data_IF_506919486286
#
_entry.id   IF_506919486286
#
_cell.length_a   1.000
_cell.length_b   1.000
_cell.length_c   1.000
_cell.angle_alpha   90.00
_cell.angle_beta   90.00
_cell.angle_gamma   90.00
#
_symmetry.space_group_name_H-M   'P 1'
#
loop_
_entity.id
_entity.type
_entity.pdbx_description
1 polymer ?
#
# COMPACT_ATOMS: atom_id res chain seq x y z
N UNK A 1 -28.45 -15.48 -29.82
CA UNK A 1 -28.51 -14.32 -28.86
C UNK A 1 -26.77 -14.79 -28.79
N UNK A 2 -25.89 -13.62 -29.38
CA UNK A 2 -24.66 -13.89 -29.29
C UNK A 2 -23.85 -13.89 -28.23
N UNK A 3 -22.75 -15.05 -27.48
CA UNK A 3 -21.96 -14.92 -26.62
C UNK A 3 -21.76 -14.24 -26.06
N UNK A 4 -21.61 -13.10 -24.75
CA UNK A 4 -20.60 -12.47 -24.53
C UNK A 4 -19.82 -12.46 -24.17
N UNK A 5 -18.59 -11.94 -24.93
CA UNK A 5 -17.13 -12.50 -25.62
C UNK A 5 -16.20 -12.43 -24.10
N UNK A 6 -14.83 -13.30 -23.51
CA UNK A 6 -14.36 -13.51 -22.37
C UNK A 6 -13.80 -11.62 -22.14
N UNK A 7 -14.31 -10.60 -20.99
CA UNK A 7 -13.80 -9.79 -20.17
C UNK A 7 -12.04 -10.20 -20.62
N UNK A 8 -11.73 -8.82 -21.55
CA UNK A 8 -10.20 -8.88 -21.51
C UNK A 8 -9.35 -8.50 -19.89
N UNK A 9 -9.03 -10.00 -19.69
CA UNK A 9 -8.00 -9.98 -18.72
C UNK A 9 -6.69 -8.97 -18.71
N UNK A 10 -7.38 -8.25 -17.74
CA UNK A 10 -5.54 -6.95 -17.75
C UNK A 10 -4.65 -7.67 -17.32
N UNK A 11 -3.70 -7.90 -18.67
CA UNK A 11 -2.58 -8.67 -18.39
C UNK A 11 -1.93 -8.03 -16.77
N UNK A 12 -1.99 -9.35 -16.67
CA UNK A 12 -1.05 -8.67 -14.85
C UNK A 12 0.58 -8.63 -14.92
N UNK A 13 0.68 -6.92 -14.72
CA UNK A 13 2.01 -6.50 -14.98
C UNK A 13 2.97 -6.92 -13.77
N UNK A 14 4.13 -7.86 -13.92
CA UNK A 14 4.64 -7.73 -12.78
C UNK A 14 5.64 -6.94 -12.35
N UNK A 15 5.49 -6.22 -11.18
CA UNK A 15 6.14 -4.90 -11.65
C UNK A 15 7.48 -4.94 -10.75
N UNK A 16 7.71 -6.21 -10.64
CA UNK A 16 9.44 -6.38 -9.87
C UNK A 16 9.64 -6.59 -10.94
N UNK A 17 9.49 -7.15 -12.06
CA UNK A 17 10.50 -7.71 -13.83
C UNK A 17 11.07 -6.42 -13.64
N UNK A 18 12.93 -6.83 -14.24
CA UNK A 18 13.34 -5.93 -15.45
C UNK A 18 12.94 -4.61 -15.94
N UNK A 19 11.73 -5.41 -16.86
CA UNK A 19 11.42 -3.77 -17.56
C UNK A 19 10.33 -3.07 -16.96
N UNK A 20 9.48 -3.15 -16.28
CA UNK A 20 8.44 -2.52 -15.47
C UNK A 20 9.34 -2.25 -13.75
N UNK A 21 10.04 -2.34 -13.35
CA UNK A 21 10.64 -2.00 -11.81
C UNK A 21 11.24 -0.72 -12.36
N UNK A 22 10.66 0.52 -10.95
CA UNK A 22 11.05 1.39 -10.83
C UNK A 22 11.15 1.72 -9.54
N UNK A 23 12.16 2.15 -8.96
CA UNK A 23 12.91 2.80 -7.61
C UNK A 23 11.88 3.60 -7.47
N UNK A 24 11.37 4.54 -8.13
CA UNK A 24 10.15 5.71 -7.74
C UNK A 24 8.79 5.52 -7.52
N UNK A 25 8.63 3.92 -7.98
CA UNK A 25 7.30 3.52 -7.63
C UNK A 25 7.07 2.56 -6.47
N UNK A 26 6.01 3.11 -5.60
CA UNK A 26 5.74 2.16 -4.26
C UNK A 26 4.07 1.90 -4.64
N UNK A 27 4.27 0.65 -3.98
CA UNK A 27 3.01 -0.63 -4.23
C UNK A 27 2.53 -0.22 -2.73
N UNK A 28 0.97 -0.34 -2.62
CA UNK A 28 0.01 0.20 -1.96
C UNK A 28 -0.82 -1.35 -2.36
N UNK A 29 -0.76 -2.11 -1.47
CA UNK A 29 -1.44 -3.46 -1.53
C UNK A 29 -2.65 -3.43 -0.52
N UNK A 30 -3.61 -3.40 -1.19
CA UNK A 30 -4.66 -3.54 0.07
C UNK A 30 -5.82 -4.63 -0.47
N UNK A 31 -5.95 -5.90 0.83
CA UNK A 31 -6.94 -6.48 0.83
C UNK A 31 -8.52 -5.80 1.50
N UNK A 32 -9.15 -6.07 0.64
CA UNK A 32 -10.46 -5.75 1.09
C UNK A 32 -11.29 -6.57 0.64
N UNK A 33 -13.03 -6.94 1.40
CA UNK A 33 -13.98 -7.93 1.45
C UNK A 33 -14.65 -7.54 0.26
N UNK A 34 -15.69 -8.32 -0.36
CA UNK A 34 -16.52 -8.48 -1.60
C UNK A 34 -18.09 -8.08 -0.96
N UNK A 35 -17.99 -8.08 0.18
CA UNK A 35 -19.08 -7.93 0.96
C UNK A 35 -19.72 -6.36 0.70
N UNK A 36 -19.19 -5.56 0.47
CA UNK A 36 -19.98 -4.24 0.51
C UNK A 36 -18.58 -3.36 -0.49
N UNK A 37 -19.48 -2.39 -1.31
CA UNK A 37 -18.81 -1.73 -2.32
C UNK A 37 -17.60 -0.66 -2.19
N UNK A 38 -18.38 -0.17 -0.82
CA UNK A 38 -17.62 0.84 -0.18
C UNK A 38 -16.45 0.71 -0.04
N UNK A 39 -15.77 -0.97 0.43
CA UNK A 39 -14.29 -1.70 0.77
C UNK A 39 -13.33 -0.95 -0.03
N UNK A 40 -13.91 -0.96 -1.90
CA UNK A 40 -13.47 -0.61 -2.78
C UNK A 40 -13.40 0.74 -3.05
N UNK A 41 -14.21 1.35 -2.85
CA UNK A 41 -14.40 3.19 -2.89
C UNK A 41 -12.83 3.53 -1.99
N UNK A 42 -13.10 3.10 -0.80
CA UNK A 42 -12.12 3.14 0.63
C UNK A 42 -10.62 2.54 0.03
N UNK A 43 -10.65 1.86 -0.37
CA UNK A 43 -8.67 1.43 -1.44
C UNK A 43 -8.86 2.41 -2.33
N UNK A 44 -9.66 2.81 -2.98
CA UNK A 44 -9.01 3.44 -4.25
C UNK A 44 -8.91 5.12 -3.41
N UNK A 45 -9.87 5.42 -2.75
CA UNK A 45 -9.43 6.91 -1.56
C UNK A 45 -8.22 6.95 -0.95
N UNK A 46 -7.47 6.02 -0.70
CA UNK A 46 -6.63 5.21 0.12
C UNK A 46 -5.49 6.02 -0.51
N UNK A 47 -5.27 5.24 -2.06
CA UNK A 47 -4.58 5.23 -2.89
C UNK A 47 -4.10 6.65 -3.43
N UNK A 48 -5.49 6.84 -3.28
CA UNK A 48 -5.37 8.41 -4.02
C UNK A 48 -4.97 9.58 -3.15
N UNK A 49 -4.83 9.63 -2.28
CA UNK A 49 -5.10 10.23 -0.77
C UNK A 49 -2.87 10.19 -0.72
N UNK A 50 -2.47 9.09 -0.69
CA UNK A 50 -1.06 9.01 -1.03
C UNK A 50 -0.55 9.54 -2.10
N UNK A 51 -1.06 9.43 -2.82
CA UNK A 51 -0.36 10.06 -4.39
C UNK A 51 -0.77 11.53 -4.26
N UNK A 52 -2.02 12.20 -3.85
CA UNK A 52 -1.88 13.82 -3.17
C UNK A 52 -0.76 14.05 -2.44
N UNK A 53 -0.49 13.72 -1.27
CA UNK A 53 0.56 13.33 -0.47
C UNK A 53 1.91 13.69 -0.41
N UNK A 54 2.17 12.36 -1.73
CA UNK A 54 3.80 12.22 -1.39
C UNK A 54 3.84 12.14 -3.23
N UNK A 55 3.62 13.22 -3.75
CA UNK A 55 3.61 13.68 -5.50
C UNK A 55 4.46 13.49 -6.05
N UNK A 56 5.94 13.19 -5.59
CA UNK A 56 6.74 12.93 -6.04
C UNK A 56 6.63 11.64 -6.02
N UNK A 57 6.30 10.19 -5.71
CA UNK A 57 6.23 8.81 -5.85
C UNK A 57 5.03 8.62 -6.93
N UNK A 58 5.02 7.38 -7.31
CA UNK A 58 4.41 7.02 -8.50
C UNK A 58 3.41 6.35 -7.23
N UNK A 59 2.23 5.66 -7.07
CA UNK A 59 1.50 4.78 -6.25
C UNK A 59 0.54 4.31 -7.08
N UNK A 60 1.29 2.83 -6.97
CA UNK A 60 0.68 1.77 -7.48
C UNK A 60 -0.09 0.76 -6.81
N UNK A 61 -1.55 1.03 -6.81
CA UNK A 61 -2.84 0.55 -5.92
C UNK A 61 -2.94 -0.95 -6.70
N UNK A 62 -2.35 -2.20 -5.88
CA UNK A 62 -2.70 -3.72 -5.91
C UNK A 62 -4.35 -4.10 -4.95
N UNK A 63 -5.12 -4.10 -5.57
CA UNK A 63 -6.31 -4.85 -5.08
C UNK A 63 -6.14 -6.67 -4.80
N UNK A 64 -6.80 -7.07 -3.55
CA UNK A 64 -6.50 -8.50 -3.30
C UNK A 64 -5.66 -9.22 -4.50
N UNK A 65 -4.55 -8.51 -4.73
CA UNK A 65 -3.46 -9.33 -5.72
C UNK A 65 -4.32 -9.46 -6.93
N UNK A 66 -4.59 -8.11 -7.21
CA UNK A 66 -5.46 -8.43 -8.58
C UNK A 66 -6.38 -9.36 -9.01
N UNK A 67 -6.89 -9.91 -7.88
CA UNK A 67 -7.83 -10.47 -7.73
C UNK A 67 -7.70 -12.01 -7.91
N UNK A 68 -6.36 -12.17 -7.61
CA UNK A 68 -6.23 -14.20 -7.18
C UNK A 68 -6.14 -14.17 -6.00
N UNK A 69 -6.42 -13.32 -5.03
CA UNK A 69 -6.64 -13.60 -3.75
C UNK A 69 -8.29 -13.37 -2.89
N UNK A 70 -8.52 -14.60 -2.69
CA UNK A 70 -10.20 -14.45 -1.55
C UNK A 70 -9.79 -13.73 -0.71
N UNK A 71 -10.48 -12.31 -0.61
CA UNK A 71 -10.10 -11.78 0.94
C UNK A 71 -11.14 -12.44 2.27
N UNK A 72 -10.32 -11.55 3.00
CA UNK A 72 -10.83 -12.69 4.73
C UNK A 72 -12.10 -11.89 4.71
N UNK A 73 -13.25 -12.39 5.40
CA UNK A 73 -14.62 -11.70 5.49
C UNK A 73 -14.38 -10.23 6.30
N UNK A 74 -14.82 -9.79 6.27
CA UNK A 74 -14.57 -8.25 7.00
C UNK A 74 -13.53 -7.63 6.61
N UNK A 75 -12.69 -7.83 5.57
CA UNK A 75 -10.71 -7.89 5.65
C UNK A 75 -11.15 -6.53 4.71
N UNK A 76 -10.22 -5.61 5.89
CA UNK A 76 -9.74 -4.18 5.22
C UNK A 76 -8.18 -3.53 5.80
N UNK A 77 -7.43 -4.72 4.86
CA UNK A 77 -6.10 -4.37 5.48
C UNK A 77 -5.10 -3.03 4.63
N UNK A 78 -4.71 -2.45 4.75
CA UNK A 78 -3.45 -2.21 3.86
C UNK A 78 -1.67 -2.16 3.96
N UNK A 79 -1.65 -2.72 2.88
CA UNK A 79 0.17 -2.83 3.00
C UNK A 79 0.69 -2.00 1.83
N UNK A 80 2.05 -1.38 2.21
CA UNK A 80 3.65 -0.81 1.93
C UNK A 80 4.16 -1.37 1.41
N UNK A 81 4.77 -1.22 0.32
CA UNK A 81 6.18 -1.54 0.02
C UNK A 81 6.83 -0.31 -0.75
N UNK A 82 7.97 -0.26 -0.65
CA UNK A 82 8.60 1.28 -0.95
C UNK A 82 8.81 0.84 -2.86
N UNK A 83 9.06 -0.09 -2.98
CA UNK A 83 8.18 -0.48 -4.48
C UNK A 83 8.58 -2.15 -4.45
N UNK A 84 7.96 -2.78 -5.66
CA UNK A 84 8.05 -4.56 -6.20
C UNK A 84 8.57 -5.24 -5.42
N UNK A 85 9.57 -4.96 -5.15
CA UNK A 85 10.82 -5.82 -4.66
C UNK A 85 11.38 -5.90 -3.20
N UNK A 86 10.62 -4.98 -2.59
CA UNK A 86 11.12 -4.70 -1.44
C UNK A 86 9.49 -5.25 -0.14
N UNK A 87 10.43 -5.98 0.60
CA UNK A 87 9.26 -6.14 1.69
C UNK A 87 7.54 -5.22 1.64
N UNK A 88 6.86 -5.91 2.01
CA UNK A 88 5.67 -5.51 2.31
C UNK A 88 5.22 -5.14 3.65
N UNK A 89 5.03 -4.02 4.05
CA UNK A 89 5.06 -3.80 5.25
C UNK A 89 3.49 -3.59 5.73
N UNK A 90 2.86 -3.76 6.89
CA UNK A 90 1.09 -3.92 7.52
C UNK A 90 1.12 -2.41 7.68
N UNK A 91 0.23 -1.32 7.27
CA UNK A 91 -0.29 -0.13 7.86
C UNK A 91 -1.58 -0.20 8.57
N UNK A 92 -2.01 -0.90 8.36
CA UNK A 92 -3.18 -0.91 8.73
C UNK A 92 -4.00 -2.18 8.85
N UNK A 93 -4.84 -2.82 9.82
CA UNK A 93 -5.57 -3.80 10.05
C UNK A 93 -6.73 -3.38 10.10
N UNK A 94 -8.39 -3.52 9.97
CA UNK A 94 -9.52 -3.52 9.83
C UNK A 94 -9.72 -4.92 10.19
N UNK A 95 -9.11 -5.97 10.52
CA UNK A 95 -9.52 -7.63 10.54
C UNK A 95 -10.16 -7.99 12.16
N UNK A 96 -9.31 -7.14 13.34
CA UNK A 96 -8.90 -7.31 14.49
C UNK A 96 -9.99 -6.37 15.07
N UNK A 97 -10.33 -4.98 14.15
CA UNK A 97 -11.15 -4.16 14.22
C UNK A 97 -12.78 -4.32 14.26
N UNK A 98 -13.53 -3.61 15.38
CA UNK A 98 -14.74 -4.54 15.72
C UNK A 98 -15.85 -4.79 14.57
N UNK A 99 -17.16 -5.38 15.14
CA UNK A 99 -18.30 -5.51 14.10
C UNK A 99 -18.48 -4.61 12.86
N UNK A 100 -18.59 -3.24 13.73
CA UNK A 100 -19.02 -1.63 13.03
C UNK A 100 -17.86 -1.98 12.12
N UNK A 101 -18.44 -1.86 10.23
CA UNK A 101 -18.16 -1.51 9.36
C UNK A 101 -17.27 -0.02 9.35
N UNK A 102 -17.92 0.53 10.16
CA UNK A 102 -16.59 1.96 10.24
C UNK A 102 -15.39 1.58 10.64
N UNK A 103 -15.60 0.98 11.59
CA UNK A 103 -14.00 0.74 12.40
C UNK A 103 -12.81 -0.05 11.85
N UNK A 104 -13.50 -1.24 10.53
CA UNK A 104 -12.73 -1.44 9.98
C UNK A 104 -11.55 -0.62 8.29
N UNK A 105 -12.19 0.74 8.44
CA UNK A 105 -11.24 1.63 7.81
C UNK A 105 -10.57 2.98 8.94
N UNK A 106 -9.63 3.22 8.65
CA UNK A 106 -8.93 4.38 8.71
C UNK A 106 -9.49 5.44 9.17
N UNK A 107 -9.92 5.71 10.31
CA UNK A 107 -10.61 7.42 10.68
C UNK A 107 -9.95 8.57 9.17
N UNK A 108 -8.71 8.81 9.35
CA UNK A 108 -7.92 9.68 8.68
C UNK A 108 -7.18 8.81 7.67
N UNK A 109 -6.67 9.27 6.75
CA UNK A 109 -5.33 8.61 6.44
C UNK A 109 -4.26 9.32 6.33
N UNK A 110 -4.33 10.20 6.98
CA UNK A 110 -3.12 11.10 7.40
C UNK A 110 -2.20 10.05 8.44
N UNK A 111 -2.87 9.59 9.08
CA UNK A 111 -2.53 9.13 10.01
C UNK A 111 -1.32 7.80 9.53
N UNK A 112 -1.33 7.22 8.18
CA UNK A 112 -0.41 5.97 7.45
C UNK A 112 0.62 6.89 7.08
N UNK A 113 0.39 8.37 6.81
CA UNK A 113 1.71 8.97 6.03
C UNK A 113 2.80 8.87 7.34
N UNK A 114 3.14 8.67 8.39
CA UNK A 114 4.32 8.45 9.09
C UNK A 114 4.91 7.35 8.93
N UNK A 115 4.26 6.03 9.03
CA UNK A 115 4.80 4.65 8.92
C UNK A 115 4.99 4.43 7.53
N UNK A 116 4.30 4.95 6.21
CA UNK A 116 4.97 5.70 4.56
C UNK A 116 6.06 5.98 5.11
N UNK A 117 6.46 7.51 5.51
CA UNK A 117 7.88 7.86 5.44
C UNK A 117 8.70 6.73 6.00
N UNK A 118 8.71 6.26 7.07
CA UNK A 118 9.59 5.42 7.79
C UNK A 118 10.22 4.53 6.90
N UNK A 119 9.55 3.42 5.90
CA UNK A 119 9.75 2.76 5.47
C UNK A 119 10.32 3.48 4.21
N UNK A 120 9.35 4.51 3.14
CA UNK A 120 10.48 5.16 2.53
C UNK A 120 11.85 5.75 2.62
N UNK A 121 12.17 6.00 4.19
CA UNK A 121 13.23 6.03 4.87
C UNK A 121 14.48 4.83 4.76
N UNK A 122 13.79 3.96 4.96
CA UNK A 122 14.63 2.67 5.64
C UNK A 122 15.29 2.18 4.34
N UNK A 123 15.16 2.14 3.22
CA UNK A 123 15.88 1.75 1.67
C UNK A 123 16.49 2.60 0.80
N UNK A 124 15.98 4.23 1.29
CA UNK A 124 16.42 4.91 0.28
C UNK A 124 16.44 6.27 1.06
N UNK A 125 17.23 6.33 1.99
CA UNK A 125 17.25 7.77 3.14
C UNK A 125 17.57 8.85 1.87
N UNK A 126 18.15 9.03 0.80
CA UNK A 126 18.56 9.48 0.35
C UNK A 126 17.12 10.79 -0.74
N UNK A 127 16.24 9.97 -0.71
CA UNK A 127 14.68 10.47 -1.64
C UNK A 127 14.04 10.46 -0.60
N UNK A 128 13.86 10.59 0.89
CA UNK A 128 13.07 11.08 1.72
C UNK A 128 12.79 12.37 1.85
N UNK A 129 12.76 13.31 1.28
CA UNK A 129 12.89 14.76 1.45
C UNK A 129 10.94 15.21 1.74
N UNK A 130 11.30 16.13 3.56
CA UNK A 130 10.26 16.45 3.83
C UNK A 130 10.00 16.28 5.46
N UNK A 131 11.02 15.63 5.98
CA UNK A 131 11.27 15.66 7.27
C UNK A 131 12.47 15.80 7.47
N UNK A 132 12.16 17.27 8.60
CA UNK A 132 13.68 17.99 8.76
C UNK A 132 14.38 16.69 9.92
N UNK A 133 15.79 16.87 9.29
CA UNK A 133 16.92 16.01 9.86
C UNK A 133 16.96 16.63 11.68
N UNK A 134 16.11 15.67 12.21
CA UNK A 134 15.76 15.52 13.78
C UNK A 134 16.16 13.92 14.01
N UNK A 135 17.10 13.78 14.29
CA UNK A 135 17.19 12.47 15.22
C UNK A 135 17.07 11.20 15.00
N UNK A 136 18.29 10.17 14.56
CA UNK A 136 18.76 8.73 14.68
C UNK A 136 20.03 8.94 14.85
N UNK A 137 20.50 9.50 15.38
CA UNK A 137 21.86 8.50 15.99
C UNK A 137 22.00 7.62 16.93
N UNK A 138 21.70 6.33 16.74
CA UNK A 138 22.06 5.02 17.47
C UNK A 138 23.35 4.44 16.61
N UNK A 139 24.01 4.30 18.16
CA UNK A 139 25.25 4.00 18.17
C UNK A 139 26.29 3.24 17.42
N UNK A 140 27.45 3.83 17.60
CA UNK A 140 28.78 3.47 16.93
C UNK A 140 29.25 1.92 17.86
N UNK A 141 29.70 0.87 16.97
CA UNK A 141 30.57 -0.14 17.59
C UNK A 141 31.55 0.04 18.41
N UNK A 142 31.17 -0.49 19.65
CA UNK A 142 32.30 -0.51 20.35
C UNK A 142 31.42 -2.37 21.42
N UNK A 143 32.24 -3.55 21.08
CA UNK A 143 33.35 -3.81 22.80
C UNK A 143 34.17 -4.68 21.98
N UNK A 144 35.42 -4.50 21.91
CA UNK A 144 36.19 -5.27 21.29
C UNK A 144 36.93 -5.30 23.33
#
# INVERSE_FOLDING_TARGET
>A
MAPKGPGKKKKEVDWADEEHFSKERSMIYIEHTYECPIFQTKADECGSFLQQRIPERKFQLVRNRYGHQVPREGAFEIGFSQNARTSTHLLWSGLERGPPRRDKFPADYELLVPDVHRILKKFYPDKAVGVLDEDDGDEAREDM
#
